data_IF_815381112700
#
_entry.id   IF_815381112700
#
_cell.length_a   1.000
_cell.length_b   1.000
_cell.length_c   1.000
_cell.angle_alpha   90.00
_cell.angle_beta   90.00
_cell.angle_gamma   90.00
#
_symmetry.space_group_name_H-M   'P 1'
#
loop_
_entity.id
_entity.type
_entity.pdbx_description
1 polymer ?
#
# COMPACT_ATOMS: atom_id res chain seq x y z
N UNK A 1 3.25 -6.90 19.26
CA UNK A 1 3.09 -5.00 19.38
C UNK A 1 4.73 -4.68 19.13
N UNK A 2 4.82 -4.05 17.99
CA UNK A 2 5.79 -3.38 17.44
C UNK A 2 6.58 -2.32 18.02
N UNK A 3 6.95 -1.72 19.22
CA UNK A 3 7.11 -0.70 20.63
C UNK A 3 7.80 0.29 19.95
N UNK A 4 8.71 0.12 18.81
CA UNK A 4 8.97 1.53 17.75
C UNK A 4 8.24 2.09 17.13
N UNK A 5 7.32 0.88 16.56
CA UNK A 5 5.77 1.84 15.74
C UNK A 5 4.77 2.56 16.62
N UNK A 6 4.76 1.68 18.02
CA UNK A 6 3.72 2.67 18.84
C UNK A 6 4.21 3.93 19.43
N UNK A 7 5.96 4.00 19.62
CA UNK A 7 6.51 5.09 20.32
C UNK A 7 5.99 6.04 19.36
N UNK A 8 6.31 5.85 18.24
CA UNK A 8 6.15 7.11 17.50
C UNK A 8 4.65 7.76 16.96
N UNK A 9 4.12 6.35 16.58
CA UNK A 9 2.48 6.83 16.29
C UNK A 9 1.64 7.54 17.14
N UNK A 10 2.10 6.83 19.03
CA UNK A 10 1.25 7.40 19.99
C UNK A 10 1.91 9.23 20.42
N UNK A 11 3.11 9.45 19.96
CA UNK A 11 3.66 10.28 20.70
C UNK A 11 3.33 12.14 20.46
N UNK A 12 2.72 12.91 22.01
CA UNK A 12 2.20 14.06 21.72
C UNK A 12 3.30 15.23 21.00
N UNK A 13 4.16 15.00 21.60
CA UNK A 13 5.12 15.88 21.27
C UNK A 13 6.52 15.37 20.85
N UNK A 14 7.27 15.52 19.91
CA UNK A 14 9.03 15.23 19.37
C UNK A 14 10.14 15.77 20.02
N UNK A 15 10.74 14.98 21.26
CA UNK A 15 11.85 15.65 21.88
C UNK A 15 12.84 15.67 20.96
N UNK A 16 13.58 16.09 21.19
CA UNK A 16 15.45 15.67 20.90
C UNK A 16 15.66 14.64 20.69
N UNK A 17 15.83 13.69 21.87
CA UNK A 17 16.11 12.67 22.31
C UNK A 17 15.57 11.63 21.14
N UNK A 18 13.73 12.10 20.64
CA UNK A 18 13.11 11.16 19.93
C UNK A 18 13.33 11.31 18.42
N UNK A 19 13.89 12.76 18.06
CA UNK A 19 14.10 12.78 16.60
C UNK A 19 16.10 12.44 16.56
N UNK A 20 16.79 12.34 17.77
CA UNK A 20 18.41 11.20 17.31
C UNK A 20 17.62 10.13 17.34
N UNK A 21 17.30 9.48 17.93
CA UNK A 21 16.74 8.33 17.92
C UNK A 21 16.23 7.78 16.63
N UNK A 22 14.89 8.83 16.16
CA UNK A 22 14.68 8.72 14.94
C UNK A 22 15.50 8.38 13.47
N UNK A 23 16.45 9.33 13.86
CA UNK A 23 17.89 9.19 12.84
C UNK A 23 18.66 8.19 12.80
N UNK A 24 18.71 7.72 14.39
CA UNK A 24 19.61 6.14 14.68
C UNK A 24 18.57 4.84 13.63
N UNK A 25 17.65 4.77 13.89
CA UNK A 25 16.71 3.87 13.24
C UNK A 25 16.90 4.07 11.91
N UNK A 26 16.62 5.38 10.96
CA UNK A 26 17.00 5.50 9.53
C UNK A 26 18.11 5.20 8.69
N UNK A 27 18.96 5.28 10.41
CA UNK A 27 20.44 4.96 9.77
C UNK A 27 21.43 4.11 9.85
N UNK A 28 20.20 2.76 10.67
CA UNK A 28 20.70 1.86 10.77
C UNK A 28 20.69 0.47 9.82
N UNK A 29 21.84 0.24 8.78
CA UNK A 29 21.93 -0.79 7.39
C UNK A 29 21.53 -2.29 8.08
N UNK A 30 21.55 -2.74 9.14
CA UNK A 30 21.43 -3.72 10.06
C UNK A 30 20.04 -4.27 10.55
N UNK A 31 19.34 -3.03 10.65
CA UNK A 31 17.92 -2.96 11.18
C UNK A 31 16.77 -2.56 10.34
N UNK A 32 16.41 -2.82 9.33
CA UNK A 32 16.04 -2.15 8.58
C UNK A 32 14.45 -2.13 8.79
N UNK A 33 14.38 -3.13 9.56
CA UNK A 33 13.20 -3.36 10.49
C UNK A 33 12.26 -1.85 11.07
N UNK A 34 13.31 -1.99 12.31
CA UNK A 34 12.94 -0.85 12.72
C UNK A 34 12.98 0.49 12.37
N UNK A 35 13.64 1.10 11.33
CA UNK A 35 13.54 2.11 10.24
C UNK A 35 12.36 2.11 9.70
N UNK A 36 12.02 1.33 9.14
CA UNK A 36 10.56 1.23 8.36
C UNK A 36 9.19 1.03 9.43
N UNK A 37 8.97 0.71 10.27
CA UNK A 37 8.14 0.71 11.60
C UNK A 37 8.52 2.27 11.93
N UNK A 38 9.68 2.49 12.36
CA UNK A 38 9.77 4.38 13.25
C UNK A 38 9.04 5.09 11.77
N UNK A 39 9.25 5.12 10.39
CA UNK A 39 9.01 5.95 9.46
C UNK A 39 6.97 6.04 9.55
N UNK A 40 6.82 4.88 9.43
CA UNK A 40 5.47 4.12 9.61
C UNK A 40 4.93 4.57 10.96
N UNK A 41 5.33 4.59 12.17
CA UNK A 41 4.82 5.26 13.08
C UNK A 41 4.40 6.63 12.76
N UNK A 42 5.39 7.21 12.91
CA UNK A 42 5.75 8.97 13.24
C UNK A 42 4.63 9.32 11.50
N UNK A 43 4.66 8.23 10.27
CA UNK A 43 3.60 9.00 9.40
C UNK A 43 2.24 9.00 9.70
N UNK A 44 2.09 7.71 10.79
CA UNK A 44 0.37 7.84 10.99
C UNK A 44 0.00 8.79 12.42
N UNK A 45 1.64 9.44 12.83
CA UNK A 45 1.27 9.91 14.02
C UNK A 45 0.68 11.59 13.08
N UNK A 46 1.21 11.67 12.07
CA UNK A 46 0.63 13.15 11.64
C UNK A 46 -0.12 12.86 11.13
N UNK A 47 -0.60 11.95 10.47
CA UNK A 47 -2.31 11.72 9.40
C UNK A 47 -3.08 11.34 10.63
N UNK A 48 -3.16 11.13 11.70
CA UNK A 48 -4.22 10.61 12.84
C UNK A 48 -4.22 11.60 13.59
N UNK A 49 -3.30 12.99 14.25
CA UNK A 49 -3.13 13.34 14.87
C UNK A 49 -3.52 15.26 14.86
N UNK A 50 -2.77 15.87 15.35
CA UNK A 50 -2.63 17.57 14.80
C UNK A 50 -1.71 17.96 13.69
N UNK A 51 -1.52 19.18 12.86
CA UNK A 51 -0.45 19.46 12.01
C UNK A 51 0.70 19.45 13.14
N UNK A 52 2.08 19.51 12.65
CA UNK A 52 2.97 19.43 13.25
C UNK A 52 4.28 19.69 12.23
N UNK A 53 4.56 20.83 12.04
CA UNK A 53 5.86 21.27 11.43
C UNK A 53 6.94 20.40 11.77
N UNK A 54 7.44 20.21 12.80
CA UNK A 54 8.12 20.25 13.63
C UNK A 54 8.48 18.72 12.83
N UNK A 55 7.60 17.89 13.42
CA UNK A 55 7.04 16.02 12.88
C UNK A 55 7.86 16.25 11.41
N UNK A 56 7.01 16.95 10.30
CA UNK A 56 7.27 16.39 9.36
C UNK A 56 8.81 16.79 8.68
N UNK A 57 9.50 18.20 9.86
CA UNK A 57 10.78 18.47 9.45
C UNK A 57 11.99 17.62 10.19
N UNK A 58 11.70 16.65 11.15
CA UNK A 58 12.17 15.55 11.01
C UNK A 58 12.26 14.55 9.90
N UNK A 59 11.19 13.92 9.26
CA UNK A 59 10.94 12.88 8.51
C UNK A 59 12.02 13.29 7.27
N UNK A 60 11.62 14.65 6.87
CA UNK A 60 12.50 15.46 5.34
C UNK A 60 13.84 15.63 5.90
N UNK A 61 14.58 15.66 7.22
CA UNK A 61 15.84 16.08 7.17
C UNK A 61 16.60 14.67 7.63
N UNK A 62 15.71 13.89 7.78
CA UNK A 62 16.30 12.49 7.93
C UNK A 62 16.65 11.60 6.86
N UNK A 63 15.94 12.22 5.64
CA UNK A 63 16.20 11.18 4.60
C UNK A 63 17.54 11.25 3.75
N UNK A 64 18.41 11.69 4.19
CA UNK A 64 20.15 11.39 3.84
C UNK A 64 20.64 10.25 4.03
N UNK A 65 21.49 9.52 3.60
CA UNK A 65 22.06 8.36 3.51
C UNK A 65 21.32 7.39 3.87
N UNK A 66 20.05 7.10 3.94
CA UNK A 66 18.94 6.23 4.21
C UNK A 66 18.69 5.09 3.20
N UNK A 67 18.40 3.88 3.51
CA UNK A 67 17.95 2.83 2.49
C UNK A 67 16.67 2.98 1.59
N UNK A 68 16.68 2.77 0.41
CA UNK A 68 16.05 2.86 -0.89
C UNK A 68 14.42 2.75 -0.13
N UNK A 69 14.40 1.62 0.68
CA UNK A 69 13.01 0.99 0.97
C UNK A 69 12.06 2.18 2.10
N UNK A 70 13.42 2.84 2.90
CA UNK A 70 12.74 3.51 4.07
C UNK A 70 12.35 5.23 2.45
N UNK A 71 13.27 5.51 2.07
CA UNK A 71 12.93 6.80 1.58
C UNK A 71 11.68 6.40 0.66
N UNK A 72 11.36 5.18 -0.05
CA UNK A 72 10.00 4.79 -0.93
C UNK A 72 8.78 5.37 0.14
N UNK A 73 8.87 4.70 1.55
CA UNK A 73 7.83 5.05 2.44
C UNK A 73 7.75 5.85 2.88
N UNK A 74 8.89 7.24 2.91
CA UNK A 74 8.74 8.40 3.32
C UNK A 74 8.01 9.14 2.39
N UNK A 75 8.43 8.72 0.78
CA UNK A 75 7.62 9.82 0.00
C UNK A 75 6.04 9.35 -0.38
N UNK A 76 5.63 7.94 0.12
CA UNK A 76 4.31 7.68 0.10
C UNK A 76 3.91 8.45 1.00
N UNK A 77 4.44 8.57 2.30
CA UNK A 77 4.30 9.22 3.45
C UNK A 77 3.55 10.70 3.53
N UNK A 78 4.70 11.27 3.18
CA UNK A 78 5.02 12.49 2.78
C UNK A 78 3.79 13.25 1.68
N UNK A 79 3.34 12.45 0.70
CA UNK A 79 2.53 12.80 0.01
C UNK A 79 0.85 12.80 0.41
N UNK A 80 0.61 11.73 1.51
CA UNK A 80 -0.56 11.71 1.87
C UNK A 80 -0.71 12.68 3.19
N UNK A 81 0.52 12.81 4.07
CA UNK A 81 0.66 14.27 4.72
C UNK A 81 0.40 15.67 4.19
N UNK A 82 0.72 16.01 2.87
CA UNK A 82 0.66 17.16 1.82
C UNK A 82 -0.95 16.86 1.26
N UNK A 83 -1.32 15.61 1.27
CA UNK A 83 -2.89 15.92 0.67
C UNK A 83 -3.72 16.32 2.27
N UNK A 84 -3.37 15.94 3.53
CA UNK A 84 -4.14 16.13 4.59
C UNK A 84 -4.26 17.58 4.99
N UNK A 85 -2.87 18.11 4.80
CA UNK A 85 -2.57 19.56 5.42
C UNK A 85 -2.13 20.44 4.42
N UNK A 86 -2.99 20.04 2.72
CA UNK A 86 -2.44 21.16 2.02
C UNK A 86 -2.99 22.73 2.21
N UNK A 87 -3.84 22.91 3.01
CA UNK A 87 -3.63 24.41 3.88
C UNK A 87 -2.65 25.21 4.18
N UNK A 88 -2.35 24.48 5.33
CA UNK A 88 -1.04 24.62 6.56
C UNK A 88 0.03 24.94 5.42
N UNK A 89 0.36 23.80 4.27
CA UNK A 89 1.33 23.07 3.94
C UNK A 89 1.66 24.80 2.08
N UNK A 90 0.59 25.19 1.94
CA UNK A 90 0.49 26.03 0.82
C UNK A 90 1.16 26.92 1.01
N UNK A 91 0.57 28.07 2.48
CA UNK A 91 1.15 29.18 2.83
C UNK A 91 2.89 28.83 3.57
N UNK A 92 3.66 27.79 3.36
CA UNK A 92 5.11 28.08 4.32
C UNK A 92 5.97 27.64 2.92
N UNK A 93 6.14 29.05 2.20
CA UNK A 93 7.01 28.77 0.97
C UNK A 93 8.43 27.69 1.59
N UNK A 94 9.18 28.02 2.93
CA UNK A 94 10.03 26.84 3.21
C UNK A 94 9.72 26.04 3.06
N UNK A 95 9.31 24.94 4.03
CA UNK A 95 8.56 24.03 3.88
C UNK A 95 8.13 23.48 2.47
N UNK A 96 7.68 24.62 1.79
CA UNK A 96 7.21 23.95 0.30
C UNK A 96 8.41 23.44 -0.91
N UNK A 97 9.97 24.69 -0.59
CA UNK A 97 10.80 24.08 -1.09
C UNK A 97 11.72 22.93 -0.48
N UNK A 98 11.91 22.42 0.51
CA UNK A 98 12.16 21.34 1.52
C UNK A 98 10.69 19.94 0.92
N UNK A 99 9.85 20.37 0.89
CA UNK A 99 9.20 19.19 0.39
C UNK A 99 9.23 19.08 -1.21
N UNK A 100 10.03 19.98 -1.76
CA UNK A 100 10.25 19.70 -3.18
C UNK A 100 11.32 19.25 -3.33
N UNK A 101 12.48 19.73 -2.74
CA UNK A 101 13.65 18.66 -2.64
C UNK A 101 13.61 17.57 -2.38
N UNK A 102 12.94 17.28 -1.39
CA UNK A 102 12.63 15.32 -1.17
C UNK A 102 12.18 15.05 -2.51
N UNK A 103 10.57 15.40 -2.92
CA UNK A 103 9.71 14.72 -3.90
C UNK A 103 10.74 14.67 -5.18
N UNK A 104 11.48 15.67 -5.40
CA UNK A 104 12.33 16.06 -7.04
C UNK A 104 13.58 14.76 -7.04
N UNK A 105 14.07 14.73 -5.90
CA UNK A 105 15.05 13.72 -5.47
C UNK A 105 15.26 12.40 -6.13
N UNK A 106 13.91 11.85 -6.26
CA UNK A 106 13.95 10.71 -6.98
C UNK A 106 12.42 10.79 -7.65
N UNK A 107 12.30 11.53 -9.04
CA UNK A 107 10.82 12.05 -9.31
C UNK A 107 9.90 10.50 -10.35
N UNK A 108 10.83 10.32 -10.75
CA UNK A 108 10.20 8.39 -11.17
C UNK A 108 9.13 7.96 -10.06
N UNK A 109 9.74 7.30 -8.94
CA UNK A 109 9.12 7.49 -7.59
C UNK A 109 8.24 7.95 -7.23
N UNK A 110 8.74 9.29 -7.20
CA UNK A 110 7.23 10.21 -6.60
C UNK A 110 5.81 10.06 -7.83
N UNK A 111 6.58 10.26 -8.72
CA UNK A 111 5.24 10.08 -9.56
C UNK A 111 4.27 8.54 -9.75
N UNK A 112 5.24 7.57 -9.90
CA UNK A 112 5.10 6.41 -9.36
C UNK A 112 3.97 6.38 -8.12
N UNK A 113 4.41 6.95 -6.65
CA UNK A 113 3.65 6.74 -6.01
C UNK A 113 2.53 7.68 -5.80
N UNK A 114 2.53 9.32 -6.52
CA UNK A 114 1.33 9.49 -6.85
C UNK A 114 0.40 8.63 -7.96
N UNK A 115 1.00 8.48 -8.61
CA UNK A 115 -0.25 7.44 -9.58
C UNK A 115 -0.86 6.12 -8.92
N UNK A 116 -0.21 5.32 -8.14
CA UNK A 116 -0.44 4.39 -6.99
C UNK A 116 -1.51 4.99 -6.19
N UNK A 117 -1.70 5.97 -5.24
CA UNK A 117 -2.37 6.93 -4.39
C UNK A 117 -3.69 7.04 -5.82
N UNK A 118 -3.46 7.74 -6.74
CA UNK A 118 -4.51 7.73 -7.77
C UNK A 118 -5.29 6.72 -8.00
N UNK A 119 -4.92 5.99 -8.18
CA UNK A 119 -5.56 4.23 -8.19
C UNK A 119 -6.64 3.76 -7.75
N UNK A 120 -6.08 4.29 -6.00
CA UNK A 120 -6.99 3.39 -5.05
C UNK A 120 -8.61 4.01 -5.38
N UNK A 121 -8.77 5.55 -6.12
CA UNK A 121 -10.15 5.67 -5.86
C UNK A 121 -10.77 4.83 -7.06
N UNK A 122 -10.17 4.16 -7.96
CA UNK A 122 -11.05 3.19 -8.45
C UNK A 122 -10.97 1.76 -7.85
N UNK A 123 -10.77 1.92 -6.62
CA UNK A 123 -10.78 0.49 -5.84
C UNK A 123 -12.50 0.67 -5.75
N UNK A 124 -13.15 1.09 -5.73
CA UNK A 124 -14.72 1.19 -5.48
C UNK A 124 -15.21 0.68 -6.29
N UNK A 125 -14.90 1.29 -8.16
CA UNK A 125 -15.05 0.90 -8.92
C UNK A 125 -14.91 -0.54 -9.18
N UNK A 126 -13.93 -1.35 -9.17
CA UNK A 126 -13.77 -2.42 -8.87
C UNK A 126 -14.73 -3.32 -8.21
N UNK A 127 -14.96 -3.00 -6.99
CA UNK A 127 -15.57 -3.49 -5.67
C UNK A 127 -17.26 -3.15 -6.57
N UNK A 128 -17.59 -2.53 -7.06
CA UNK A 128 -19.16 -2.46 -7.58
C UNK A 128 -19.25 -3.39 -9.00
N UNK A 129 -18.45 -3.33 -9.74
CA UNK A 129 -17.80 -4.47 -10.95
C UNK A 129 -18.50 -5.85 -10.09
N UNK A 130 -17.41 -6.06 -8.90
CA UNK A 130 -17.16 -7.96 -9.07
C UNK A 130 -18.59 -8.05 -8.02
N UNK A 131 -19.03 -6.66 -7.69
CA UNK A 131 -20.71 -7.31 -7.02
C UNK A 131 -21.30 -7.43 -8.25
N UNK A 132 -21.89 -6.87 -9.55
CA UNK A 132 -22.28 -6.93 -10.41
C UNK A 132 -21.95 -8.45 -10.70
N UNK A 133 -20.70 -8.58 -11.35
CA UNK A 133 -20.78 -9.79 -11.78
C UNK A 133 -20.80 -11.12 -11.28
N UNK A 134 -20.74 -10.70 -9.62
CA UNK A 134 -20.73 -11.90 -8.98
C UNK A 134 -22.53 -12.14 -8.75
N UNK A 135 -23.49 -10.89 -9.03
CA UNK A 135 -24.87 -11.44 -8.89
C UNK A 135 -25.00 -11.89 -10.40
N UNK A 136 -24.56 -11.41 -11.65
CA UNK A 136 -24.81 -12.36 -12.76
C UNK A 136 -24.80 -13.23 -12.79
N UNK A 137 -23.46 -14.29 -12.37
CA UNK A 137 -22.70 -15.47 -12.08
C UNK A 137 -23.53 -16.38 -11.37
N UNK A 138 -23.95 -15.79 -10.19
CA UNK A 138 -24.64 -16.66 -9.10
C UNK A 138 -25.62 -17.42 -9.65
N UNK A 139 -26.76 -17.16 -10.24
CA UNK A 139 -27.48 -18.50 -10.55
C UNK A 139 -26.83 -19.00 -11.42
N UNK A 140 -25.90 -19.35 -11.96
CA UNK A 140 -25.83 -20.21 -13.13
C UNK A 140 -24.19 -20.55 -12.64
N UNK A 141 -23.71 -20.86 -11.51
CA UNK A 141 -22.59 -21.36 -10.38
C UNK A 141 -22.69 -22.94 -10.73
N UNK A 142 -23.63 -23.39 -10.46
CA UNK A 142 -24.41 -25.04 -11.01
C UNK A 142 -24.23 -25.56 -12.27
N UNK A 143 -24.22 -24.37 -13.35
CA UNK A 143 -23.73 -24.88 -15.03
C UNK A 143 -22.82 -23.89 -15.10
N UNK A 144 -21.20 -24.18 -15.05
CA UNK A 144 -20.23 -22.95 -15.56
C UNK A 144 -19.77 -23.46 -16.80
N UNK A 145 -20.65 -24.50 -17.57
CA UNK A 145 -20.17 -25.22 -18.74
C UNK A 145 -21.75 -24.37 -20.10
N UNK A 146 -22.70 -23.57 -18.94
CA UNK A 146 -23.11 -23.20 -19.87
C UNK A 146 -22.75 -21.86 -21.01
N UNK A 147 -23.73 -22.16 -22.33
CA UNK A 147 -23.12 -20.94 -23.10
C UNK A 147 -23.46 -19.36 -22.62
N UNK A 148 -24.50 -19.12 -21.50
CA UNK A 148 -24.84 -18.26 -20.65
C UNK A 148 -23.86 -17.78 -20.08
N UNK A 149 -23.22 -18.52 -19.35
CA UNK A 149 -22.13 -18.50 -18.29
C UNK A 149 -21.00 -17.79 -19.42
N UNK A 150 -20.87 -18.73 -20.15
CA UNK A 150 -19.41 -17.81 -20.89
C UNK A 150 -20.03 -16.49 -21.85
N UNK A 151 -20.93 -16.13 -21.98
CA UNK A 151 -21.84 -14.96 -22.77
C UNK A 151 -21.78 -14.02 -21.79
N UNK A 152 -22.06 -14.12 -20.42
CA UNK A 152 -21.39 -12.97 -19.76
C UNK A 152 -19.98 -12.67 -19.06
N UNK A 153 -19.18 -13.57 -19.30
CA UNK A 153 -17.91 -13.63 -18.87
C UNK A 153 -17.36 -12.44 -20.61
N UNK A 154 -17.57 -13.04 -21.65
CA UNK A 154 -17.00 -12.45 -22.77
C UNK A 154 -17.60 -10.99 -22.86
N UNK A 155 -19.14 -11.04 -22.79
CA UNK A 155 -19.59 -9.42 -22.73
C UNK A 155 -18.89 -8.46 -21.48
N UNK A 156 -18.23 -8.84 -20.43
CA UNK A 156 -17.59 -8.27 -19.76
C UNK A 156 -16.14 -8.04 -19.53
N UNK A 157 -15.62 -8.99 -20.48
CA UNK A 157 -14.07 -8.83 -20.88
C UNK A 157 -13.38 -7.55 -21.12
N UNK A 158 -13.75 -6.62 -21.64
CA UNK A 158 -13.19 -5.33 -21.65
C UNK A 158 -12.82 -4.61 -20.78
N UNK A 159 -14.13 -4.64 -19.79
CA UNK A 159 -14.37 -3.97 -18.92
C UNK A 159 -13.22 -4.44 -17.72
N UNK A 160 -13.20 -6.02 -17.35
CA UNK A 160 -12.17 -6.96 -16.98
C UNK A 160 -10.62 -6.41 -17.34
N UNK A 161 -10.09 -6.29 -18.66
CA UNK A 161 -9.13 -6.26 -19.10
C UNK A 161 -8.83 -4.49 -18.48
N UNK A 162 -9.52 -3.50 -18.59
CA UNK A 162 -9.12 -2.33 -18.32
C UNK A 162 -9.17 -2.10 -16.96
N UNK A 163 -9.85 -3.02 -16.31
CA UNK A 163 -9.80 -3.25 -14.86
C UNK A 163 -7.96 -3.25 -14.30
N UNK A 164 -8.18 -4.69 -14.96
CA UNK A 164 -6.57 -5.20 -14.69
C UNK A 164 -5.53 -4.40 -15.26
N UNK A 165 -5.53 -3.53 -16.61
CA UNK A 165 -4.59 -2.81 -16.75
C UNK A 165 -4.29 -1.96 -16.15
N UNK A 166 -5.55 -1.33 -14.77
CA UNK A 166 -5.32 -0.10 -13.79
C UNK A 166 -4.51 -0.39 -12.80
N UNK A 167 -4.19 -1.95 -12.28
CA UNK A 167 -3.15 -1.96 -11.71
C UNK A 167 -3.32 -1.80 -10.38
N UNK A 168 -4.96 -1.85 -10.07
CA UNK A 168 -5.68 -1.94 -8.95
C UNK A 168 -4.88 -3.11 -7.98
N UNK A 169 -5.24 -2.60 -6.72
CA UNK A 169 -5.57 -3.79 -5.67
C UNK A 169 -6.49 -4.77 -5.96
N UNK A 170 -5.57 -5.85 -6.52
CA UNK A 170 -6.78 -6.74 -6.87
C UNK A 170 -6.42 -7.59 -6.13
N UNK A 171 -5.67 -7.78 -4.96
CA UNK A 171 -6.15 -8.39 -3.47
C UNK A 171 -7.11 -7.88 -2.66
N UNK A 172 -7.44 -7.06 -2.69
CA UNK A 172 -8.27 -5.93 -1.58
C UNK A 172 -9.53 -6.24 -1.27
N UNK A 173 -10.27 -7.83 -2.07
CA UNK A 173 -11.75 -7.94 -2.13
C UNK A 173 -11.32 -9.29 -1.18
N UNK A 174 -9.98 -9.79 -1.51
CA UNK A 174 -9.58 -11.48 -0.81
C UNK A 174 -9.07 -11.08 0.46
N UNK A 175 -8.01 -10.08 0.38
CA UNK A 175 -8.27 -9.53 1.75
C UNK A 175 -8.51 -8.90 2.62
N UNK A 176 -9.74 -8.83 2.15
CA UNK A 176 -11.13 -7.82 2.81
C UNK A 176 -11.52 -9.00 3.68
N UNK A 177 -11.55 -10.37 3.06
CA UNK A 177 -11.96 -11.58 4.02
C UNK A 177 -11.31 -11.73 5.17
N UNK A 178 -9.61 -11.60 5.25
CA UNK A 178 -9.58 -12.16 6.15
C UNK A 178 -8.86 -11.08 7.05
N UNK A 179 -8.78 -10.09 6.85
CA UNK A 179 -8.14 -8.81 7.93
C UNK A 179 -8.80 -9.13 9.34
N UNK A 180 -9.91 -9.74 9.97
CA UNK A 180 -10.49 -9.83 10.99
C UNK A 180 -9.50 -11.22 11.80
N UNK A 181 -8.60 -11.76 10.87
CA UNK A 181 -7.95 -12.42 11.82
C UNK A 181 -7.36 -11.40 13.55
N UNK A 182 -7.10 -12.08 14.25
CA UNK A 182 -6.15 -11.58 15.61
C UNK A 182 -4.71 -10.94 15.31
N UNK A 183 -4.07 -11.20 14.04
CA UNK A 183 -3.00 -10.99 13.55
C UNK A 183 -3.31 -9.25 13.39
N UNK A 184 -3.99 -8.99 12.67
CA UNK A 184 -4.84 -7.29 12.24
C UNK A 184 -5.56 -6.99 13.34
N UNK A 185 -6.05 -7.79 13.75
CA UNK A 185 -7.43 -6.66 15.05
C UNK A 185 -6.72 -6.44 15.68
N UNK A 186 -5.69 -7.04 16.62
CA UNK A 186 -5.24 -7.02 18.11
C UNK A 186 -3.75 -6.07 17.68
N UNK A 187 -3.37 -5.73 16.64
CA UNK A 187 -2.25 -4.57 17.03
C UNK A 187 -2.16 -3.76 15.58
N UNK A 188 -2.01 -2.59 15.48
CA UNK A 188 -1.93 -1.56 14.22
C UNK A 188 -0.63 -1.94 13.58
N UNK A 189 0.40 -2.26 14.25
CA UNK A 189 1.86 -2.48 13.55
C UNK A 189 1.88 -3.28 12.42
N UNK A 190 1.15 -4.92 12.61
CA UNK A 190 0.92 -5.22 11.93
C UNK A 190 0.39 -5.48 10.32
N UNK A 191 -0.16 -4.05 10.15
CA UNK A 191 -1.11 -3.60 9.18
C UNK A 191 0.09 -3.06 7.99
N UNK A 192 1.51 -2.44 9.09
CA UNK A 192 2.42 -2.30 8.22
C UNK A 192 4.17 -2.91 8.45
N UNK A 193 3.63 -3.54 9.06
CA UNK A 193 4.62 -4.92 9.27
C UNK A 193 5.54 -5.11 8.04
N UNK A 194 6.85 -4.84 7.54
CA UNK A 194 7.69 -5.48 6.75
C UNK A 194 7.64 -6.66 7.05
N UNK A 195 7.73 -7.91 5.35
CA UNK A 195 7.97 -8.62 5.46
C UNK A 195 8.88 -9.64 6.20
N UNK A 196 9.16 -10.55 6.98
CA UNK A 196 10.06 -11.31 7.75
C UNK A 196 9.68 -12.69 7.71
N UNK A 197 10.37 -13.42 6.68
CA UNK A 197 10.38 -15.04 6.86
C UNK A 197 9.94 -16.08 8.00
N UNK A 198 10.38 -15.28 9.31
CA UNK A 198 9.40 -16.25 10.71
C UNK A 198 8.10 -16.02 10.32
N UNK A 199 7.43 -15.61 9.37
CA UNK A 199 6.23 -15.49 9.16
C UNK A 199 5.58 -16.93 8.88
N UNK A 200 6.41 -17.58 7.80
CA UNK A 200 6.28 -18.82 7.72
C UNK A 200 6.48 -19.69 9.15
N UNK A 201 6.88 -19.46 10.24
CA UNK A 201 6.27 -20.46 11.49
C UNK A 201 5.18 -20.66 11.45
N UNK A 202 4.07 -19.96 11.06
CA UNK A 202 2.42 -20.01 11.05
C UNK A 202 2.26 -21.34 10.60
N UNK A 203 2.73 -21.43 9.47
CA UNK A 203 2.78 -22.53 8.55
C UNK A 203 3.06 -23.74 8.99
N UNK A 204 2.44 -24.96 8.84
CA UNK A 204 3.28 -26.23 8.76
C UNK A 204 4.56 -26.72 8.53
N UNK A 205 5.36 -27.03 8.64
CA UNK A 205 7.33 -27.56 8.55
C UNK A 205 6.69 -28.45 7.29
N UNK A 206 6.12 -28.72 7.03
CA UNK A 206 6.05 -29.69 5.36
C UNK A 206 5.54 -28.96 3.95
N UNK A 207 5.02 -27.64 4.51
CA UNK A 207 4.22 -27.09 3.43
C UNK A 207 5.06 -25.23 3.29
N UNK A 208 6.16 -25.28 4.07
CA UNK A 208 7.16 -24.44 3.90
C UNK A 208 7.84 -23.87 2.73
N UNK A 209 8.28 -24.95 2.40
CA UNK A 209 8.60 -24.72 1.25
C UNK A 209 8.09 -23.75 -0.10
N UNK A 210 6.85 -24.76 -0.17
CA UNK A 210 5.66 -24.73 -1.17
C UNK A 210 5.05 -22.97 -0.94
N UNK A 211 4.89 -22.60 0.08
CA UNK A 211 4.46 -21.30 0.57
C UNK A 211 5.56 -20.17 0.40
N UNK A 212 6.85 -20.24 0.80
CA UNK A 212 7.84 -19.56 0.27
C UNK A 212 8.04 -19.17 -0.72
N UNK A 213 8.13 -20.80 -1.85
CA UNK A 213 8.16 -20.06 -3.31
C UNK A 213 6.98 -19.49 -3.74
N UNK A 214 5.72 -19.85 -3.47
CA UNK A 214 4.46 -19.21 -3.80
C UNK A 214 4.90 -17.18 -3.91
N UNK A 215 5.30 -17.13 -2.28
CA UNK A 215 5.42 -15.86 -1.96
C UNK A 215 6.34 -15.15 -2.82
N UNK A 216 7.53 -15.50 -3.31
CA UNK A 216 8.38 -15.07 -3.83
C UNK A 216 8.37 -15.00 -5.15
N UNK A 217 7.41 -15.49 -5.99
CA UNK A 217 6.64 -15.40 -7.43
C UNK A 217 5.26 -14.63 -7.26
N UNK A 218 4.66 -14.80 -6.52
CA UNK A 218 3.42 -13.68 -6.31
C UNK A 218 3.80 -12.16 -5.89
N UNK A 219 3.21 -11.22 -6.76
CA UNK A 219 2.99 -9.92 -6.33
C UNK A 219 2.36 -9.19 -5.08
N UNK A 220 2.55 -9.66 -4.06
CA UNK A 220 1.87 -9.74 -2.47
C UNK A 220 2.17 -8.37 -1.77
N UNK A 221 1.95 -7.36 -1.50
CA UNK A 221 1.96 -6.60 -0.63
C UNK A 221 2.65 -7.42 0.87
N UNK A 222 3.18 -6.73 1.63
CA UNK A 222 3.67 -7.27 2.87
C UNK A 222 2.32 -7.91 3.73
N UNK A 223 1.52 -6.96 3.97
CA UNK A 223 0.26 -7.94 4.67
C UNK A 223 -0.35 -8.92 3.85
N UNK A 224 -0.50 -9.31 2.70
CA UNK A 224 -1.18 -10.14 2.09
C UNK A 224 -0.16 -11.46 2.32
N UNK A 225 1.40 -11.28 1.74
CA UNK A 225 2.02 -12.11 2.56
C UNK A 225 1.87 -13.10 4.37
N UNK A 226 1.84 -11.85 5.12
CA UNK A 226 0.67 -12.31 6.42
C UNK A 226 0.03 -12.67 6.61
N UNK A 227 -1.14 -12.03 5.94
CA UNK A 227 -2.59 -12.81 5.56
C UNK A 227 -2.47 -14.58 5.31
N UNK A 228 -1.61 -14.71 3.93
CA UNK A 228 -2.16 -16.20 3.58
C UNK A 228 -0.67 -16.85 4.60
N UNK A 229 0.15 -16.49 5.25
CA UNK A 229 0.65 -17.77 6.30
C UNK A 229 -0.55 -17.92 7.53
N UNK A 230 -0.89 -17.11 7.94
CA UNK A 230 -2.13 -17.01 8.89
C UNK A 230 -3.44 -17.45 8.64
N UNK A 231 -3.91 -17.66 7.16
CA UNK A 231 -4.91 -18.66 7.02
C UNK A 231 -4.70 -19.30 5.75
N UNK A 232 -3.25 -20.05 5.83
CA UNK A 232 -3.06 -21.54 4.92
C UNK A 232 -3.60 -22.60 4.72
N UNK A 233 -4.06 -22.75 6.22
CA UNK A 233 -4.31 -23.94 6.35
C UNK A 233 -5.99 -24.05 5.77
N UNK A 234 -6.31 -22.66 5.88
CA UNK A 234 -7.97 -22.62 5.03
C UNK A 234 -7.96 -22.55 3.96
N UNK A 235 -7.13 -22.67 2.82
CA UNK A 235 -6.94 -22.39 1.89
C UNK A 235 -6.07 -23.53 1.16
N UNK A 236 -5.06 -24.15 1.20
CA UNK A 236 -4.24 -24.99 1.26
C UNK A 236 -4.76 -26.13 -0.15
N UNK A 237 -5.84 -26.30 -0.24
CA UNK A 237 -6.54 -27.12 -1.42
C UNK A 237 -6.94 -26.27 -2.43
N UNK A 238 -7.12 -24.73 -1.54
CA UNK A 238 -7.45 -24.59 -3.25
C UNK A 238 -6.18 -23.80 -4.04
N UNK A 239 -5.17 -23.84 -3.28
CA UNK A 239 -3.62 -23.20 -3.47
C UNK A 239 -3.69 -24.14 -4.55
N UNK A 240 -3.47 -25.52 -3.43
CA UNK A 240 -2.18 -26.21 -4.68
C UNK A 240 -3.42 -26.86 -5.87
N UNK A 241 -4.62 -27.03 -5.89
CA UNK A 241 -5.28 -26.83 -6.92
C UNK A 241 -5.39 -25.79 -8.08
N UNK A 242 -5.24 -24.91 -7.78
CA UNK A 242 -5.38 -23.24 -8.75
C UNK A 242 -4.10 -22.72 -9.47
N UNK A 243 -2.68 -22.51 -7.68
CA UNK A 243 -1.72 -22.25 -8.44
C UNK A 243 -0.65 -22.71 -8.31
N UNK A 244 -0.31 -23.42 -9.63
CA UNK A 244 1.20 -24.57 -9.37
C UNK A 244 1.96 -23.48 -9.93
N UNK A 245 3.22 -23.64 -9.26
CA UNK A 245 4.24 -22.18 -9.69
C UNK A 245 4.74 -22.20 -10.91
N UNK A 246 4.05 -23.25 -11.98
CA UNK A 246 4.17 -22.95 -13.43
C UNK A 246 3.19 -22.10 -14.37
N UNK A 247 1.59 -22.20 -13.18
CA UNK A 247 0.93 -21.29 -13.69
C UNK A 247 1.21 -19.58 -13.34
N UNK A 248 2.25 -19.56 -12.53
CA UNK A 248 2.59 -18.16 -11.54
C UNK A 248 3.29 -17.55 -12.69
N UNK A 249 4.81 -18.58 -13.05
CA UNK A 249 5.61 -18.11 -13.82
C UNK A 249 5.20 -17.90 -15.32
N UNK A 250 4.13 -18.68 -15.56
CA UNK A 250 3.21 -17.84 -17.18
C UNK A 250 2.88 -16.70 -16.98
N UNK A 251 2.40 -16.51 -15.91
CA UNK A 251 1.54 -14.82 -15.46
C UNK A 251 2.89 -13.63 -16.06
N UNK A 252 4.11 -13.97 -15.93
CA UNK A 252 5.29 -12.98 -16.19
C UNK A 252 5.01 -11.57 -15.75
N UNK A 253 5.41 -11.14 -13.99
CA UNK A 253 5.72 -9.89 -13.98
C UNK A 253 6.24 -8.99 -13.64
N UNK A 254 6.84 -8.95 -15.04
CA UNK A 254 8.20 -7.59 -15.54
C UNK A 254 7.57 -6.28 -15.10
N UNK A 255 7.72 -6.36 -13.35
CA UNK A 255 7.86 -4.85 -12.71
C UNK A 255 9.28 -4.60 -11.86
N UNK A 256 9.17 -3.37 -12.77
CA UNK A 256 10.00 -2.97 -11.51
C UNK A 256 10.46 -3.23 -9.80
N UNK A 257 11.45 -3.49 -9.61
CA UNK A 257 11.51 -4.03 -8.38
C UNK A 257 11.23 -2.52 -7.39
N UNK A 258 11.50 -1.50 -7.79
CA UNK A 258 10.99 -0.37 -6.57
C UNK A 258 9.40 0.15 -7.47
N UNK A 259 8.89 -0.15 -8.23
CA UNK A 259 7.50 -0.70 -8.34
C UNK A 259 6.69 -1.16 -7.49
N UNK A 260 6.85 -2.45 -7.49
CA UNK A 260 6.47 -3.39 -6.86
C UNK A 260 6.02 -3.06 -4.99
N UNK A 261 7.58 -2.27 -4.33
CA UNK A 261 7.68 -1.92 -3.56
C UNK A 261 6.75 -1.03 -2.92
N UNK A 262 6.62 0.27 -3.77
CA UNK A 262 5.46 1.37 -3.81
C UNK A 262 4.60 1.08 -3.83
N UNK A 263 4.20 0.63 -4.49
CA UNK A 263 2.47 -0.33 -4.19
C UNK A 263 2.40 -0.70 -3.51
N UNK A 264 3.20 -1.83 -2.86
CA UNK A 264 2.79 -2.71 -1.54
C UNK A 264 2.29 -1.33 -0.49
N UNK A 265 2.80 -0.74 -0.05
CA UNK A 265 3.09 0.15 0.76
C UNK A 265 1.67 1.19 0.55
N UNK A 266 1.71 1.72 -0.45
CA UNK A 266 0.18 1.92 -0.91
C UNK A 266 -1.01 1.44 -0.36
N UNK A 267 -0.35 -0.17 -0.91
CA UNK A 267 -2.40 -1.06 -0.62
C UNK A 267 -1.73 -1.17 1.09
N UNK A 268 -0.87 -1.46 1.57
CA UNK A 268 -0.59 -1.30 3.25
C UNK A 268 -1.51 -0.32 3.96
N UNK A 269 -1.31 0.79 3.33
CA UNK A 269 -1.99 1.90 4.04
C UNK A 269 -3.16 2.45 3.70
N UNK A 270 -3.54 1.72 2.28
CA UNK A 270 -4.89 2.31 2.05
C UNK A 270 -6.22 0.69 2.82
N UNK A 271 -5.67 -0.61 3.05
CA UNK A 271 -5.93 -1.64 3.34
C UNK A 271 -6.19 -0.93 4.84
N UNK A 272 -5.42 -0.62 5.31
CA UNK A 272 -5.51 0.24 7.21
C UNK A 272 -6.28 1.16 7.07
N UNK A 273 -6.32 1.99 6.43
CA UNK A 273 -7.44 3.24 6.53
C UNK A 273 -8.36 2.85 6.33
N UNK A 274 -8.71 1.71 5.71
CA UNK A 274 -10.09 1.48 4.96
C UNK A 274 -11.05 0.90 5.97
N UNK A 275 -9.93 -0.55 6.54
CA UNK A 275 -10.58 -1.84 6.88
C UNK A 275 -10.30 -1.73 8.52
N UNK A 276 -8.91 -1.27 8.87
CA UNK A 276 -8.63 -1.07 10.54
C UNK A 276 -9.50 -0.18 11.59
N UNK A 277 -9.83 -1.15 12.45
CA UNK A 277 -10.91 -0.79 13.49
C UNK A 277 -10.02 0.49 14.49
N UNK A 278 -8.39 0.64 14.04
CA UNK A 278 -7.14 1.01 15.10
C UNK A 278 -7.53 2.64 14.64
N UNK A 279 -7.84 3.05 13.64
CA UNK A 279 -8.07 4.41 12.99
C UNK A 279 -9.46 4.46 12.26
N UNK A 280 -9.94 6.29 12.31
CA UNK A 280 -11.13 6.73 11.72
C UNK A 280 -10.70 7.67 10.91
N UNK A 281 -9.65 7.95 10.57
CA UNK A 281 -9.56 8.74 9.50
C UNK A 281 -9.80 7.66 7.82
N UNK A 282 -9.68 8.83 6.86
CA UNK A 282 -9.56 8.67 5.34
C UNK A 282 -8.84 9.53 4.45
N UNK A 283 -7.60 9.22 4.61
CA UNK A 283 -6.85 10.09 4.30
C UNK A 283 -6.77 10.21 2.32
N UNK A 284 -6.91 8.74 2.33
CA UNK A 284 -7.46 8.40 0.42
C UNK A 284 -8.49 8.67 0.03
N UNK A 285 -9.56 9.30 0.63
CA UNK A 285 -10.34 10.16 0.30
C UNK A 285 -10.34 11.33 -0.59
N UNK A 286 -9.31 12.23 0.11
CA UNK A 286 -8.76 13.10 -0.43
C UNK A 286 -8.00 12.76 -2.33
N UNK A 287 -7.76 11.77 -2.52
CA UNK A 287 -7.36 11.24 -3.99
C UNK A 287 -8.83 11.89 -4.93
N UNK A 288 -9.63 11.25 -4.50
CA UNK A 288 -10.55 12.24 -5.49
C UNK A 288 -10.59 13.98 -5.48
N UNK A 289 -10.18 14.49 -5.16
CA UNK A 289 -9.71 15.81 -5.39
C UNK A 289 -8.40 16.72 -5.11
N UNK A 290 -7.13 15.10 -5.97
CA UNK A 290 -5.45 15.36 -6.29
C UNK A 290 -5.31 16.85 -7.01
N UNK A 291 -6.30 16.73 -8.15
CA UNK A 291 -6.05 18.08 -9.00
C UNK A 291 -5.73 19.32 -8.39
N UNK A 292 -6.54 19.55 -7.56
CA UNK A 292 -7.07 20.51 -6.27
C UNK A 292 -5.30 20.99 -5.66
N UNK A 293 -4.68 19.85 -5.21
CA UNK A 293 -3.95 19.25 -4.30
C UNK A 293 -2.14 20.45 -5.05
N UNK A 294 -1.33 20.72 -3.71
CA UNK A 294 0.06 21.66 -4.26
C UNK A 294 0.68 19.88 -4.72
N UNK A 295 0.81 18.69 -3.82
CA UNK A 295 1.58 17.34 -4.40
C UNK A 295 0.81 17.18 -5.37
N UNK A 296 -0.35 17.24 -6.62
CA UNK A 296 -0.46 17.27 -7.94
C UNK A 296 0.65 18.68 -8.85
N UNK A 297 0.52 19.86 -8.29
CA UNK A 297 1.01 20.39 -8.87
C UNK A 297 2.89 20.56 -8.67
N UNK A 298 3.14 19.95 -7.38
CA UNK A 298 4.88 19.72 -7.07
C UNK A 298 5.38 18.26 -8.25
N UNK A 299 4.54 17.37 -8.04
CA UNK A 299 4.68 16.02 -9.23
C UNK A 299 4.55 16.14 -10.13
N UNK A 300 3.50 16.65 -10.98
CA UNK A 300 2.75 16.52 -12.74
C UNK A 300 3.13 17.57 -13.13
N UNK A 301 4.22 17.62 -13.72
CA UNK A 301 5.67 18.74 -15.07
C UNK A 301 4.86 17.73 -15.35
N UNK A 302 4.28 18.61 -16.70
CA UNK A 302 4.48 18.28 -18.03
C UNK A 302 3.02 17.67 -18.71
N UNK A 303 2.68 17.87 -19.97
CA UNK A 303 1.20 16.85 -20.44
C UNK A 303 1.34 15.87 -20.35
N UNK A 304 1.96 14.95 -20.71
CA UNK A 304 2.40 13.34 -20.65
C UNK A 304 2.04 13.01 -19.02
N UNK A 305 2.45 13.74 -18.19
CA UNK A 305 2.40 13.14 -16.60
C UNK A 305 1.27 13.30 -16.77
N UNK A 306 0.43 14.44 -16.94
CA UNK A 306 -1.00 14.85 -16.12
C UNK A 306 -2.05 14.64 -17.02
N UNK A 307 -1.82 14.27 -18.46
CA UNK A 307 -2.39 13.05 -19.43
C UNK A 307 -2.82 11.66 -18.42
N UNK A 308 -1.53 11.22 -18.11
CA UNK A 308 -1.39 9.85 -17.34
C UNK A 308 -2.19 9.83 -16.23
N UNK A 309 -2.31 10.83 -15.00
CA UNK A 309 -2.85 11.34 -13.88
C UNK A 309 -4.51 11.28 -13.94
N UNK A 310 -4.44 12.00 -15.05
CA UNK A 310 -6.17 12.86 -15.45
C UNK A 310 -6.71 11.21 -15.98
N UNK A 311 -6.36 10.52 -16.93
CA UNK A 311 -7.00 9.21 -16.68
C UNK A 311 -7.05 7.89 -15.72
N UNK A 312 -6.32 8.06 -14.65
CA UNK A 312 -6.58 7.53 -13.57
C UNK A 312 -7.86 8.26 -12.32
N UNK A 313 -7.95 9.54 -12.28
CA UNK A 313 -8.86 10.03 -11.64
C UNK A 313 -10.48 10.17 -12.53
N UNK A 314 -10.37 10.20 -14.13
CA UNK A 314 -11.81 9.79 -14.75
C UNK A 314 -12.25 8.78 -14.61
#
# INVERSE_FOLDING_TARGET
MNAIFDNYRLLDTLSHEDEADFRVFLQDPDNLEDGLMAVAGLTLNLLENHWSEHKLMTILTSCDGIAPEMFERIVVGVMLIMMRYDREIRHNQTLLEDLQEVLTFAPELSFTALSNIARTTQIKRMEQFNRQLTQELMPLMNDRHSNEFYDIIRSRQSEMEHIAKMHLDQNFLIFREFYSTPFFRNDASNWLLPWNDKALLNVKEEDRDDVAGLLDLWPLCDSDKYALCQMYDSFKGVIKSQLSVDSLKEVGLDMPKNQIVTNGYVQQLYRFFRLSSHTQIRPFDLAYHLRDLMVYRLIVVGERAKESIDQLLA
#
